data_IF_462030357919
#
_entry.id   IF_462030357919
#
_cell.length_a   1.000
_cell.length_b   1.000
_cell.length_c   1.000
_cell.angle_alpha   90.00
_cell.angle_beta   90.00
_cell.angle_gamma   90.00
#
_symmetry.space_group_name_H-M   'P 1'
#
loop_
_entity.id
_entity.type
_entity.pdbx_description
1 polymer ?
#
# COMPACT_ATOMS: atom_id res chain seq x y z
N UNK A 1 -13.07 -4.73 -41.85
CA UNK A 1 -13.37 -3.98 -40.50
C UNK A 1 -12.96 -4.92 -39.19
N UNK A 2 -11.86 -4.69 -39.19
CA UNK A 2 -11.27 -5.04 -37.83
C UNK A 2 -11.15 -4.14 -36.53
N UNK A 3 -11.77 -4.00 -35.78
CA UNK A 3 -11.91 -3.29 -34.20
C UNK A 3 -10.37 -3.22 -33.56
N UNK A 4 -9.22 -2.59 -33.62
CA UNK A 4 -8.12 -2.38 -33.48
C UNK A 4 -8.60 -1.76 -31.97
N UNK A 5 -8.58 -2.42 -30.97
CA UNK A 5 -8.99 -2.66 -29.53
C UNK A 5 -8.36 -1.37 -29.11
N UNK A 6 -8.12 0.18 -28.48
CA UNK A 6 -7.57 1.30 -28.62
C UNK A 6 -7.79 0.69 -26.81
N UNK A 7 -6.96 -0.03 -26.67
CA UNK A 7 -6.35 -0.03 -25.21
C UNK A 7 -5.11 0.58 -24.88
N UNK A 8 -4.76 1.11 -24.42
CA UNK A 8 -3.30 2.27 -23.79
C UNK A 8 -2.39 1.22 -23.42
N UNK A 9 -1.51 1.01 -23.98
CA UNK A 9 -0.23 -0.35 -24.33
C UNK A 9 0.08 0.32 -22.62
N UNK A 10 -0.19 -0.65 -21.60
CA UNK A 10 -0.17 -0.35 -20.26
C UNK A 10 1.51 -0.57 -19.81
N UNK A 11 2.40 -1.78 -20.69
CA UNK A 11 3.74 -1.99 -20.70
C UNK A 11 4.22 -0.79 -21.11
N UNK A 12 4.27 -0.11 -21.81
CA UNK A 12 4.79 1.08 -22.22
C UNK A 12 5.09 2.37 -21.42
N UNK A 13 3.67 2.54 -20.61
CA UNK A 13 3.50 3.45 -19.62
C UNK A 13 4.45 2.89 -18.15
N UNK A 14 4.31 1.19 -17.94
CA UNK A 14 4.90 0.81 -16.77
C UNK A 14 6.17 1.46 -16.83
N UNK A 15 7.56 0.80 -18.36
CA UNK A 15 8.23 0.86 -18.29
C UNK A 15 9.12 2.48 -18.59
N UNK A 16 8.09 3.30 -18.59
CA UNK A 16 8.38 4.99 -18.35
C UNK A 16 8.14 5.42 -17.28
N UNK A 17 7.26 4.81 -16.37
CA UNK A 17 7.11 5.10 -14.89
C UNK A 17 8.02 4.51 -13.91
N UNK A 18 9.00 3.10 -13.85
CA UNK A 18 9.17 2.36 -12.93
C UNK A 18 10.32 3.28 -12.43
N UNK A 19 11.94 3.73 -13.91
CA UNK A 19 12.46 4.75 -12.91
C UNK A 19 11.98 5.86 -12.13
N UNK A 20 10.90 6.34 -12.10
CA UNK A 20 10.39 7.69 -12.18
C UNK A 20 9.31 7.57 -10.33
N UNK A 21 8.63 5.71 -10.24
CA UNK A 21 7.72 5.56 -9.24
C UNK A 21 8.70 5.40 -7.59
N UNK A 22 9.61 5.19 -7.75
CA UNK A 22 10.57 5.23 -6.65
C UNK A 22 10.96 6.48 -5.88
N UNK A 23 11.77 7.31 -6.19
CA UNK A 23 11.92 8.42 -6.39
C UNK A 23 10.50 9.34 -5.42
N UNK A 24 9.48 9.29 -5.92
CA UNK A 24 8.14 10.42 -6.20
C UNK A 24 7.57 9.72 -5.00
N UNK A 25 7.65 8.17 -4.99
CA UNK A 25 6.76 8.37 -3.77
C UNK A 25 7.38 7.64 -2.93
N UNK A 26 8.70 8.12 -2.41
CA UNK A 26 9.36 8.30 -1.32
C UNK A 26 9.46 9.76 -0.66
N UNK A 27 9.51 10.89 -1.78
CA UNK A 27 9.08 12.30 -1.67
C UNK A 27 7.89 12.47 -0.67
N UNK A 28 6.76 11.86 -1.68
CA UNK A 28 5.54 11.63 -1.56
C UNK A 28 5.38 10.81 0.30
N UNK A 29 5.44 10.17 0.78
CA UNK A 29 5.66 9.34 1.80
C UNK A 29 6.35 10.16 2.96
N UNK A 30 7.42 10.95 2.52
CA UNK A 30 8.37 11.77 3.81
C UNK A 30 7.28 12.95 4.06
N UNK A 31 7.29 13.80 2.99
CA UNK A 31 6.42 14.88 3.34
C UNK A 31 5.15 14.60 3.53
N UNK A 32 3.99 13.26 3.37
CA UNK A 32 2.99 12.63 4.36
C UNK A 32 3.12 12.66 5.68
N UNK A 33 4.15 11.93 5.37
CA UNK A 33 4.31 11.58 7.13
C UNK A 33 4.65 12.58 8.19
N UNK A 34 5.20 13.61 7.25
CA UNK A 34 5.71 15.02 8.31
C UNK A 34 4.44 15.64 8.48
N UNK A 35 3.34 15.82 7.09
CA UNK A 35 1.92 16.59 7.42
C UNK A 35 0.96 15.94 8.41
N UNK A 36 1.04 14.82 8.32
CA UNK A 36 0.21 13.81 9.61
C UNK A 36 0.94 14.00 10.76
N UNK A 37 2.21 14.29 11.20
CA UNK A 37 2.15 14.22 12.19
C UNK A 37 2.47 15.51 12.96
N UNK A 38 2.68 16.81 12.21
CA UNK A 38 1.96 17.96 12.57
C UNK A 38 0.64 17.90 12.54
N UNK A 39 -0.37 16.97 12.02
CA UNK A 39 -1.92 17.48 11.90
C UNK A 39 -2.42 16.41 13.78
N UNK A 40 -1.61 15.57 13.99
CA UNK A 40 -1.28 14.56 15.07
C UNK A 40 -1.26 16.04 15.95
N UNK A 41 0.22 16.61 16.17
CA UNK A 41 0.69 17.70 17.25
C UNK A 41 -0.47 18.57 17.19
N UNK A 42 -1.37 19.34 16.69
CA UNK A 42 -1.44 20.15 16.13
C UNK A 42 -3.08 19.89 17.04
N UNK A 43 -3.91 18.57 16.63
CA UNK A 43 -5.04 18.55 16.74
C UNK A 43 -5.34 17.53 18.34
N UNK A 44 -3.72 17.41 18.50
CA UNK A 44 -3.89 16.61 20.43
C UNK A 44 -3.71 17.71 21.30
N UNK A 45 -3.44 19.33 20.87
CA UNK A 45 -3.54 20.69 22.17
C UNK A 45 -5.10 20.41 22.86
N UNK A 46 -4.73 20.59 24.63
CA UNK A 46 -5.98 20.45 25.00
C UNK A 46 -7.06 21.77 24.74
N UNK A 47 -6.45 22.40 24.24
CA UNK A 47 -7.55 23.56 23.95
C UNK A 47 -8.59 22.99 22.50
N UNK A 48 -7.80 21.84 21.74
CA UNK A 48 -8.97 21.59 20.70
C UNK A 48 -9.12 20.10 20.99
N UNK A 49 -9.72 19.65 21.99
CA UNK A 49 -10.77 18.28 22.41
C UNK A 49 -12.40 17.97 21.75
N UNK A 50 -12.63 18.96 20.71
CA UNK A 50 -13.73 18.64 20.08
C UNK A 50 -13.70 17.13 19.33
N UNK A 51 -14.88 16.62 19.44
CA UNK A 51 -15.29 15.30 18.51
C UNK A 51 -14.82 15.18 17.06
N UNK A 52 -14.74 16.16 16.35
CA UNK A 52 -14.25 16.37 15.04
C UNK A 52 -12.89 16.07 15.25
N UNK A 53 -12.12 16.81 15.94
CA UNK A 53 -10.74 16.79 16.09
C UNK A 53 -10.13 15.28 16.72
N UNK A 54 -10.74 14.64 17.33
CA UNK A 54 -10.81 13.17 17.30
C UNK A 54 -10.81 12.58 16.25
N UNK A 55 -11.55 12.76 15.42
CA UNK A 55 -11.93 11.82 14.07
C UNK A 55 -10.59 12.37 13.40
N UNK A 56 -10.21 13.71 13.41
CA UNK A 56 -9.52 14.20 12.27
C UNK A 56 -7.85 13.73 12.82
N UNK A 57 -7.94 13.49 14.49
CA UNK A 57 -6.52 12.44 14.66
C UNK A 57 -6.40 11.62 14.30
N UNK A 58 -7.56 10.51 14.92
CA UNK A 58 -7.43 9.39 14.45
C UNK A 58 -7.59 8.83 12.72
N UNK A 59 -7.66 9.95 11.58
CA UNK A 59 -7.55 9.82 10.61
C UNK A 59 -6.17 10.28 10.19
N UNK A 60 -5.52 11.03 10.99
CA UNK A 60 -4.09 11.68 10.48
C UNK A 60 -3.16 10.57 11.29
N UNK A 61 -3.30 9.87 12.29
CA UNK A 61 -2.62 8.41 12.56
C UNK A 61 -2.74 7.14 11.65
N UNK A 62 -4.23 6.52 10.72
CA UNK A 62 -4.26 5.83 9.77
C UNK A 62 -3.26 6.40 8.98
N UNK A 63 -3.46 7.62 8.29
CA UNK A 63 -1.95 8.06 6.74
C UNK A 63 -0.82 7.94 7.24
N UNK A 64 -0.66 8.45 8.52
CA UNK A 64 0.79 8.20 8.87
C UNK A 64 1.68 6.74 9.14
N UNK A 65 0.45 5.63 9.63
CA UNK A 65 1.34 4.39 9.46
C UNK A 65 1.21 3.91 8.32
N UNK A 66 0.36 4.05 7.20
CA UNK A 66 0.34 3.73 5.92
C UNK A 66 1.29 4.36 5.58
N UNK A 67 1.92 5.47 5.52
CA UNK A 67 3.10 6.35 5.31
C UNK A 67 4.61 5.76 5.61
N UNK A 68 4.98 5.30 6.85
CA UNK A 68 5.69 4.89 7.80
C UNK A 68 6.09 3.57 6.58
N UNK A 69 4.89 2.73 7.08
CA UNK A 69 4.98 1.11 6.64
C UNK A 69 5.73 0.95 4.95
N UNK A 70 4.98 2.05 3.81
CA UNK A 70 5.40 1.86 2.34
C UNK A 70 7.36 2.48 2.45
N UNK A 71 7.43 3.19 3.56
CA UNK A 71 8.62 3.85 3.07
C UNK A 71 9.38 3.03 3.96
N UNK A 72 9.41 2.09 4.64
CA UNK A 72 10.43 0.90 4.83
C UNK A 72 10.16 -0.17 3.79
N UNK A 73 9.27 -0.41 2.97
CA UNK A 73 9.00 -1.35 2.03
C UNK A 73 9.97 -0.86 0.76
N UNK A 74 9.49 1.25 0.37
CA UNK A 74 10.69 1.65 -0.48
C UNK A 74 12.04 1.56 -0.40
N UNK A 75 12.13 1.88 1.06
CA UNK A 75 13.62 1.97 1.22
C UNK A 75 14.64 0.69 0.73
N UNK A 76 13.85 -0.57 0.99
CA UNK A 76 14.66 -1.99 0.85
C UNK A 76 14.61 -2.23 -0.49
N UNK A 77 13.25 -1.40 -1.23
CA UNK A 77 13.26 -1.67 -2.86
C UNK A 77 14.42 -1.54 -3.65
N UNK A 78 14.27 0.03 -3.25
CA UNK A 78 15.19 1.20 -4.21
C UNK A 78 15.89 1.77 -3.33
N UNK A 79 16.33 1.22 -2.24
CA UNK A 79 17.67 2.43 -1.83
C UNK A 79 18.91 0.75 -1.21
N UNK A 80 18.36 -0.36 -0.36
CA UNK A 80 19.34 -1.20 -0.18
C UNK A 80 19.51 -2.20 -0.67
N UNK A 81 18.55 -2.79 -1.77
CA UNK A 81 18.85 -4.19 -2.53
C UNK A 81 18.84 -3.86 -3.48
N UNK A 82 18.77 -2.17 -4.85
CA UNK A 82 18.79 -2.45 -5.76
C UNK A 82 17.56 -3.59 -6.56
N UNK A 83 16.64 -3.51 -5.67
CA UNK A 83 15.79 -4.76 -4.94
C UNK A 83 15.70 -5.84 -6.53
N UNK A 84 15.18 -5.67 -7.70
CA UNK A 84 14.92 -6.31 -8.40
C UNK A 84 16.37 -7.17 -8.92
N UNK A 85 17.54 -6.78 -8.55
CA UNK A 85 18.59 -7.22 -9.24
C UNK A 85 18.97 -8.60 -8.21
N UNK A 86 18.82 -9.06 -7.46
CA UNK A 86 19.29 -9.50 -6.66
C UNK A 86 18.62 -11.03 -5.73
N UNK A 87 18.72 -11.66 -5.84
CA UNK A 87 17.94 -13.23 -5.19
C UNK A 87 17.28 -12.72 -3.66
N UNK A 88 18.50 -12.54 -2.71
CA UNK A 88 18.00 -12.01 -1.27
C UNK A 88 16.94 -11.38 -1.50
N UNK A 89 16.36 -10.72 -2.25
CA UNK A 89 15.12 -9.84 -2.03
C UNK A 89 13.88 -10.36 -2.40
N UNK A 90 14.12 -11.62 -2.82
CA UNK A 90 12.95 -12.28 -3.18
C UNK A 90 13.01 -13.73 -2.26
N UNK A 91 13.64 -13.15 -0.91
CA UNK A 91 13.48 -14.78 -0.12
C UNK A 91 11.82 -14.80 0.56
N UNK A 92 11.83 -16.46 1.40
CA UNK A 92 10.44 -15.87 2.18
C UNK A 92 9.79 -15.35 2.95
N UNK A 93 10.70 -14.68 3.84
CA UNK A 93 10.54 -13.81 4.92
C UNK A 93 10.13 -12.38 4.02
N UNK A 94 10.76 -11.73 3.10
CA UNK A 94 10.43 -10.80 2.17
C UNK A 94 8.79 -11.05 1.02
N UNK A 95 8.84 -12.11 1.12
CA UNK A 95 7.48 -12.57 0.55
C UNK A 95 6.10 -12.11 1.29
N UNK A 96 6.75 -13.05 2.37
CA UNK A 96 5.59 -12.75 3.53
C UNK A 96 5.27 -11.35 3.85
N UNK A 97 6.68 -10.48 4.53
CA UNK A 97 6.43 -9.14 4.76
C UNK A 97 5.80 -8.31 3.22
N UNK A 98 5.97 -8.85 2.18
CA UNK A 98 5.32 -8.02 0.94
C UNK A 98 3.53 -8.52 0.88
N UNK A 99 3.34 -9.37 1.70
CA UNK A 99 1.81 -9.56 1.63
C UNK A 99 1.49 -9.28 3.04
N UNK A 100 1.99 -8.92 3.99
CA UNK A 100 1.73 -8.18 5.23
C UNK A 100 1.60 -6.50 5.01
N UNK A 101 2.58 -6.09 4.25
CA UNK A 101 2.53 -4.75 3.11
C UNK A 101 1.76 -4.12 2.64
N UNK A 102 1.06 -5.32 1.69
CA UNK A 102 -0.81 -5.10 1.07
C UNK A 102 -1.46 -5.14 2.00
N UNK A 103 -1.57 -5.81 2.89
CA UNK A 103 -2.89 -6.22 3.71
C UNK A 103 -2.93 -5.04 4.81
N UNK A 104 -1.60 -4.74 5.27
CA UNK A 104 -1.36 -3.37 5.95
C UNK A 104 -2.25 -2.43 5.58
N UNK A 105 -1.85 -1.95 4.32
CA UNK A 105 -1.82 -0.58 3.74
C UNK A 105 -3.13 -0.69 3.45
N UNK A 106 -4.08 -2.05 2.80
CA UNK A 106 -5.67 -1.88 2.27
C UNK A 106 -6.10 -1.97 3.49
N UNK A 107 -5.98 -2.09 4.40
CA UNK A 107 -7.01 -2.21 5.67
C UNK A 107 -6.56 -0.44 6.59
N UNK A 108 -5.77 0.09 6.60
CA UNK A 108 -5.37 1.72 7.13
C UNK A 108 -5.99 2.70 5.75
N UNK A 109 -5.49 1.87 4.86
CA UNK A 109 -6.54 2.73 3.88
C UNK A 109 -7.70 2.80 3.56
N UNK A 110 -8.27 1.83 4.12
CA UNK A 110 -10.17 2.00 4.02
C UNK A 110 -10.50 2.54 5.97
N UNK A 111 -9.87 2.46 6.80
CA UNK A 111 -10.37 2.83 8.10
C UNK A 111 -9.86 4.45 7.75
N UNK A 112 -8.83 4.98 6.88
CA UNK A 112 -8.81 6.65 6.49
C UNK A 112 -9.81 7.64 6.04
N UNK A 113 -10.64 6.56 5.20
CA UNK A 113 -11.81 6.29 4.13
C UNK A 113 -13.00 6.64 5.08
N UNK A 114 -13.26 5.44 6.16
CA UNK A 114 -14.26 5.30 6.50
C UNK A 114 -14.29 6.75 7.52
N UNK A 115 -13.35 6.72 8.16
CA UNK A 115 -13.08 8.36 8.94
C UNK A 115 -13.51 9.59 8.27
N UNK A 116 -13.32 9.61 7.24
CA UNK A 116 -13.32 10.61 6.03
C UNK A 116 -14.80 10.87 6.05
N UNK A 117 -15.09 10.30 5.58
CA UNK A 117 -17.07 9.67 5.77
C UNK A 117 -17.26 10.44 6.33
N UNK A 118 -17.41 9.49 7.87
CA UNK A 118 -17.48 10.08 9.31
C UNK A 118 -17.34 11.68 9.74
N UNK A 119 -16.60 12.02 9.30
CA UNK A 119 -15.65 13.54 9.87
C UNK A 119 -16.86 14.45 8.67
N UNK A 120 -17.02 13.83 7.16
CA UNK A 120 -18.02 14.88 6.45
C UNK A 120 -19.60 14.75 6.87
N UNK A 121 -20.07 13.46 7.21
CA UNK A 121 -21.50 13.26 8.07
C UNK A 121 -21.24 14.42 9.27
N UNK A 122 -20.84 14.04 10.04
CA UNK A 122 -20.42 14.69 11.51
C UNK A 122 -20.84 15.93 11.15
N UNK A 123 -19.59 16.94 9.74
CA UNK A 123 -19.77 18.66 9.66
C UNK A 123 -20.80 18.43 8.81
N UNK A 124 -21.46 18.04 8.21
CA UNK A 124 -22.96 18.52 7.40
C UNK A 124 -24.17 18.36 8.45
N UNK A 125 -24.00 16.97 9.69
CA UNK A 125 -24.91 17.45 10.87
C UNK A 125 -24.90 18.85 11.37
N UNK A 126 -24.06 18.87 11.90
CA UNK A 126 -23.42 19.96 13.03
C UNK A 126 -23.93 21.21 12.14
N UNK A 127 -23.71 21.48 10.53
CA UNK A 127 -24.28 22.50 10.12
C UNK A 127 -25.73 22.66 9.47
N UNK A 128 -26.07 21.43 9.17
CA UNK A 128 -27.97 21.27 8.39
C UNK A 128 -28.78 21.29 9.82
N UNK A 129 -28.31 20.96 10.76
CA UNK A 129 -29.36 21.27 12.14
C UNK A 129 -29.20 21.39 13.24
N UNK A 130 -28.89 22.61 13.86
CA UNK A 130 -28.02 22.86 15.26
C UNK A 130 -28.74 22.44 16.04
N UNK A 131 -30.01 22.46 15.98
CA UNK A 131 -31.28 22.01 17.12
C UNK A 131 -31.70 20.96 17.40
N UNK A 132 -31.71 19.66 16.48
CA UNK A 132 -32.11 18.34 15.72
C UNK A 132 -30.76 17.68 15.65
N UNK A 133 -29.34 17.85 16.40
CA UNK A 133 -28.16 17.49 16.11
C UNK A 133 -28.31 16.08 17.19
N UNK A 134 -28.95 16.11 17.94
CA UNK A 134 -29.57 14.83 18.35
C UNK A 134 -30.86 14.02 18.10
N UNK A 135 -31.22 14.25 17.46
CA UNK A 135 -31.94 13.00 16.28
C UNK A 135 -31.79 12.95 15.22
N UNK A 136 -31.04 13.29 14.09
CA UNK A 136 -30.70 12.50 13.51
C UNK A 136 -29.40 11.65 13.64
N UNK A 137 -29.01 11.88 14.88
CA UNK A 137 -27.78 10.76 15.57
C UNK A 137 -28.52 9.49 15.29
N UNK A 138 -29.27 8.64 14.53
CA UNK A 138 -29.19 7.10 14.34
C UNK A 138 -27.47 6.76 13.93
N UNK A 139 -26.64 7.45 14.77
CA UNK A 139 -25.08 7.34 13.94
C UNK A 139 -24.59 5.84 14.39
N UNK A 140 -25.79 5.02 15.18
CA UNK A 140 -25.90 3.64 15.51
C UNK A 140 -26.00 3.19 13.84
N UNK A 141 -26.67 3.25 13.18
CA UNK A 141 -27.10 2.87 11.66
C UNK A 141 -25.73 3.13 10.63
N UNK A 142 -25.38 3.97 11.01
CA UNK A 142 -24.02 4.92 9.77
C UNK A 142 -22.48 3.72 10.48
N UNK A 143 -22.88 3.68 11.94
CA UNK A 143 -21.56 3.26 12.58
C UNK A 143 -21.42 1.98 12.19
N UNK A 144 -23.09 1.27 12.36
CA UNK A 144 -23.04 -0.28 11.73
C UNK A 144 -22.91 -0.59 10.57
N UNK A 145 -23.61 0.34 9.38
CA UNK A 145 -22.52 0.16 8.11
C UNK A 145 -21.10 0.45 8.11
N UNK A 146 -20.57 1.35 8.37
CA UNK A 146 -18.86 1.33 8.69
C UNK A 146 -18.52 0.06 9.37
N UNK A 147 -19.20 -0.39 10.49
CA UNK A 147 -18.22 -1.29 11.18
C UNK A 147 -18.58 -2.51 10.18
N UNK A 148 -19.94 -2.91 9.64
CA UNK A 148 -19.93 -3.73 8.11
C UNK A 148 -18.88 -3.83 7.52
N UNK A 149 -18.53 -2.44 6.65
CA UNK A 149 -17.79 -2.58 5.76
C UNK A 149 -16.34 -3.08 6.52
N UNK A 150 -15.82 -2.16 7.59
CA UNK A 150 -14.96 -2.89 8.49
C UNK A 150 -14.18 -4.53 8.69
N UNK A 151 -15.40 -5.40 8.52
CA UNK A 151 -15.61 -6.75 8.61
C UNK A 151 -15.71 -7.59 6.99
N UNK A 152 -16.55 -6.75 6.21
CA UNK A 152 -16.79 -6.99 4.82
C UNK A 152 -15.29 -6.93 4.23
N UNK A 153 -14.51 -5.73 4.48
CA UNK A 153 -13.24 -5.67 3.58
C UNK A 153 -11.99 -6.14 3.86
N UNK A 154 -11.96 -6.63 5.11
CA UNK A 154 -10.59 -7.27 5.94
C UNK A 154 -10.96 -8.80 5.46
N UNK A 155 -12.40 -9.20 5.90
CA UNK A 155 -12.68 -10.67 5.31
C UNK A 155 -12.62 -10.69 3.32
N UNK A 156 -12.91 -9.93 2.95
CA UNK A 156 -13.24 -10.26 1.70
C UNK A 156 -11.55 -10.26 0.73
N UNK A 157 -10.77 -8.94 1.53
CA UNK A 157 -9.80 -8.94 1.15
C UNK A 157 -8.48 -10.25 1.34
N UNK A 158 -9.07 -10.31 3.15
CA UNK A 158 -7.50 -11.66 3.82
C UNK A 158 -8.33 -13.31 2.89
N UNK A 159 -9.52 -13.19 2.57
CA UNK A 159 -9.88 -14.39 1.84
C UNK A 159 -9.05 -14.47 0.43
N UNK A 160 -9.22 -13.33 -0.57
CA UNK A 160 -8.31 -13.31 -1.18
C UNK A 160 -6.37 -12.99 -1.08
N UNK A 161 -6.37 -12.74 -0.44
CA UNK A 161 -4.94 -12.50 0.51
C UNK A 161 -4.48 -14.46 0.27
N UNK A 162 -5.00 -15.17 1.41
CA UNK A 162 -4.97 -16.86 1.85
C UNK A 162 -5.40 -17.38 0.33
N UNK A 163 -5.51 -17.01 -0.74
CA UNK A 163 -5.53 -17.67 -1.74
C UNK A 163 -4.55 -17.44 -2.53
N UNK A 164 -3.51 -16.55 -2.21
CA UNK A 164 -2.10 -16.37 -3.02
C UNK A 164 -1.29 -17.68 -2.68
N UNK A 165 -0.93 -18.41 -2.78
CA UNK A 165 0.55 -18.93 -2.51
C UNK A 165 1.39 -18.50 -2.87
N UNK A 166 2.22 -17.97 -1.94
CA UNK A 166 3.57 -18.14 -2.18
C UNK A 166 4.36 -19.06 -3.12
N UNK A 167 4.79 -19.21 -4.05
CA UNK A 167 5.51 -19.92 -5.09
C UNK A 167 7.39 -20.21 -5.17
N UNK A 168 7.45 -21.04 -4.91
CA UNK A 168 9.27 -21.38 -5.72
C UNK A 168 9.43 -21.49 -7.22
N UNK A 169 10.37 -20.21 -7.39
CA UNK A 169 10.66 -20.30 -8.52
C UNK A 169 12.34 -20.74 -9.27
N UNK A 170 13.06 -21.47 -9.60
CA UNK A 170 14.36 -21.11 -9.96
C UNK A 170 14.54 -20.04 -10.74
N UNK A 171 15.68 -19.46 -10.61
CA UNK A 171 16.23 -18.10 -11.32
C UNK A 171 17.41 -18.26 -11.33
N UNK A 172 18.41 -18.06 -12.35
CA UNK A 172 19.53 -18.43 -12.13
C UNK A 172 20.03 -16.87 -12.00
N UNK A 173 21.31 -16.98 -11.07
CA UNK A 173 22.01 -15.69 -10.25
C UNK A 173 23.46 -15.55 -10.68
N UNK A 174 24.27 -15.04 -10.65
CA UNK A 174 25.34 -14.98 -10.58
C UNK A 174 26.51 -15.49 -9.11
N UNK A 175 27.31 -15.77 -9.29
CA UNK A 175 27.87 -15.96 -7.74
C UNK A 175 27.63 -15.16 -5.88
N UNK A 176 27.17 -13.92 -6.69
CA UNK A 176 27.01 -12.87 -5.97
C UNK A 176 25.63 -12.86 -5.57
N UNK A 177 24.73 -13.91 -6.38
CA UNK A 177 23.21 -13.80 -6.25
C UNK A 177 22.65 -12.60 -7.00
N UNK A 178 23.36 -12.21 -8.27
CA UNK A 178 22.48 -11.38 -9.11
C UNK A 178 21.97 -11.94 -9.83
N UNK A 179 20.16 -11.51 -10.38
CA UNK A 179 19.52 -12.27 -11.18
C UNK A 179 20.28 -11.45 -12.65
N UNK A 180 19.95 -12.93 -13.30
CA UNK A 180 20.47 -12.56 -14.86
C UNK A 180 19.29 -12.63 -15.76
N UNK A 181 19.30 -11.71 -16.18
CA UNK A 181 18.14 -11.86 -17.39
C UNK A 181 18.45 -12.40 -18.58
N UNK A 182 17.76 -12.82 -19.52
CA UNK A 182 17.93 -13.89 -20.98
C UNK A 182 19.16 -12.98 -21.57
N UNK A 183 19.23 -11.75 -21.74
CA UNK A 183 19.97 -11.07 -22.36
C UNK A 183 21.26 -10.86 -21.91
N UNK A 184 21.58 -10.99 -20.26
CA UNK A 184 22.33 -11.06 -19.76
C UNK A 184 23.34 -12.38 -19.65
N UNK A 185 22.02 -13.40 -19.73
CA UNK A 185 23.13 -14.86 -20.16
C UNK A 185 23.85 -15.13 -21.08
N UNK A 186 23.51 -14.16 -22.34
CA UNK A 186 23.48 -14.42 -23.48
C UNK A 186 25.55 -13.83 -23.61
N UNK A 187 25.70 -12.97 -22.44
CA UNK A 187 27.33 -12.14 -22.79
C UNK A 187 27.70 -12.71 -21.31
N UNK A 188 27.12 -13.49 -20.56
CA UNK A 188 27.99 -13.50 -19.58
C UNK A 188 28.85 -14.81 -19.29
N UNK A 189 29.94 -14.83 -19.13
CA UNK A 189 31.46 -15.51 -19.11
C UNK A 189 31.56 -15.96 -17.94
N UNK A 190 30.47 -15.82 -16.57
CA UNK A 190 31.22 -16.53 -14.99
C UNK A 190 30.23 -17.81 -15.37
N UNK A 191 30.68 -18.35 -13.71
CA UNK A 191 29.78 -19.17 -13.14
C UNK A 191 28.09 -18.91 -12.99
N UNK A 192 27.50 -19.39 -13.39
CA UNK A 192 26.09 -18.95 -13.08
C UNK A 192 25.67 -20.59 -12.14
N UNK A 193 24.93 -19.91 -11.56
CA UNK A 193 24.36 -20.64 -9.99
C UNK A 193 22.57 -20.48 -10.10
N UNK A 194 21.92 -21.82 -9.66
CA UNK A 194 20.42 -21.92 -9.58
C UNK A 194 20.32 -21.70 -8.31
N UNK A 195 19.34 -20.85 -7.86
CA UNK A 195 18.64 -19.92 -6.44
C UNK A 195 17.32 -20.07 -6.56
N UNK A 196 16.56 -20.51 -5.75
CA UNK A 196 15.37 -20.37 -5.29
C UNK A 196 14.79 -19.14 -4.60
N UNK A 197 13.95 -18.86 -5.42
CA UNK A 197 13.12 -17.22 -5.41
C UNK A 197 11.69 -17.46 -4.79
N UNK A 198 11.12 -16.62 -3.74
CA UNK A 198 9.76 -16.84 -3.26
C UNK A 198 8.87 -15.56 -3.99
N UNK A 199 8.01 -15.95 -4.92
CA UNK A 199 7.05 -14.90 -5.33
C UNK A 199 5.39 -15.41 -5.38
N UNK A 200 4.53 -14.62 -5.71
CA UNK A 200 3.04 -14.95 -6.15
C UNK A 200 2.76 -15.10 -7.28
N UNK A 201 1.87 -15.91 -7.80
CA UNK A 201 1.91 -16.65 -9.16
C UNK A 201 1.09 -14.98 -10.04
N UNK A 202 0.81 -14.16 -9.71
CA UNK A 202 -0.24 -13.13 -10.39
C UNK A 202 1.11 -12.20 -11.12
N UNK A 203 2.28 -12.18 -10.16
CA UNK A 203 3.29 -10.85 -10.48
C UNK A 203 4.49 -11.60 -11.32
N UNK A 204 3.97 -12.42 -12.53
CA UNK A 204 4.87 -12.57 -13.41
C UNK A 204 5.66 -11.32 -14.08
N UNK A 205 6.65 -10.42 -13.56
CA UNK A 205 7.30 -9.23 -13.66
C UNK A 205 9.22 -9.95 -14.40
N UNK A 206 8.71 -10.75 -14.46
CA UNK A 206 10.34 -11.57 -15.17
C UNK A 206 9.87 -11.83 -16.81
N UNK A 207 9.80 -11.17 -17.85
CA UNK A 207 10.01 -11.42 -19.35
C UNK A 207 10.89 -10.49 -19.93
#
# INVERSE_FOLDING_TARGET
>A
MANVTVYCNLASFSRKYEPIHGPLSLFVCLFGSVANLLKICVLTSEEMRWPTNVILTGLAVADLLVMLEYLAFAIHWYIIADGEKYVESYSYGWAVFTLFHALFSQFFHFISCCLTVILAVWRYAAIASPHKSRYWCDSRKTLYAVLTTYFVRPATCTLFFLSLRILTYNQTCDRHGKILSRKDLETFTGVVTKRHIFNFLFIKWID
#
